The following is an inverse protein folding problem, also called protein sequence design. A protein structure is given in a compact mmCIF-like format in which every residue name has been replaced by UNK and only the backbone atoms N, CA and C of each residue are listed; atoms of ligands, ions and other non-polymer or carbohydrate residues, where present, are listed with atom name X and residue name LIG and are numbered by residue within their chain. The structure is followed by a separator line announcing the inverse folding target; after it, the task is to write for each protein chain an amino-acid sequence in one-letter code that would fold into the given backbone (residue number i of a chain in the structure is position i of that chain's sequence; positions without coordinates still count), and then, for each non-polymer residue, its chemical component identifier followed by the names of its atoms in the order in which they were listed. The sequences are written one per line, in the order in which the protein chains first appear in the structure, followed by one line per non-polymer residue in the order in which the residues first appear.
data_IF_844216094834
#
_entry.id   IF_844216094834
#
_cell.length_a   1.000
_cell.length_b   1.000
_cell.length_c   1.000
_cell.angle_alpha   90.00
_cell.angle_beta   90.00
_cell.angle_gamma   90.00
#
_symmetry.space_group_name_H-M   'P 1'
#
loop_
_entity.id
_entity.type
_entity.pdbx_description
1 polymer ?
#
# COMPACT_ATOMS: atom_id res chain seq x y z
N UNK A 1 6.21 22.03 -2.27
CA UNK A 1 5.79 20.99 -2.95
C UNK A 1 4.87 20.20 -2.56
N UNK A 2 4.79 19.87 -1.23
CA UNK A 2 3.09 19.17 -0.40
C UNK A 2 1.92 20.11 -0.44
N UNK A 3 2.02 21.34 -0.59
CA UNK A 3 0.47 22.52 -1.37
C UNK A 3 0.09 21.99 -2.88
N UNK A 4 0.71 21.55 -3.55
CA UNK A 4 0.17 20.85 -4.61
C UNK A 4 -0.68 19.44 -4.88
N UNK A 5 -0.59 18.92 -4.20
CA UNK A 5 -1.10 17.89 -4.29
C UNK A 5 -2.15 17.44 -3.14
N UNK A 6 -2.92 18.43 -2.56
CA UNK A 6 -4.23 18.07 -2.05
C UNK A 6 -4.46 16.71 -0.85
N UNK A 7 -2.80 16.47 -0.35
CA UNK A 7 -2.99 15.85 0.43
C UNK A 7 -2.81 16.37 1.64
N UNK A 8 -3.70 16.38 2.78
CA UNK A 8 -4.25 17.66 4.13
C UNK A 8 -3.27 16.55 5.03
N UNK A 9 -1.71 17.21 4.78
CA UNK A 9 -0.87 17.14 6.23
C UNK A 9 -1.15 18.87 6.81
N UNK A 10 -1.38 18.54 8.00
CA UNK A 10 -1.96 19.46 8.95
C UNK A 10 -0.80 20.39 9.09
N UNK A 11 -0.93 21.73 9.69
CA UNK A 11 0.38 22.34 10.22
C UNK A 11 0.89 21.70 11.29
N UNK A 12 -0.12 21.05 12.47
CA UNK A 12 0.95 19.73 13.14
C UNK A 12 0.98 18.84 12.73
N UNK A 13 0.86 18.03 11.43
CA UNK A 13 1.36 17.16 10.93
C UNK A 13 2.93 17.33 10.23
N UNK A 14 3.27 18.87 9.72
CA UNK A 14 4.43 19.44 9.43
C UNK A 14 5.15 20.15 11.15
N UNK A 15 4.82 20.02 11.96
CA UNK A 15 5.07 20.52 13.27
C UNK A 15 6.20 19.56 14.33
N UNK A 16 6.18 18.48 13.51
CA UNK A 16 6.12 17.38 14.60
C UNK A 16 7.61 16.49 13.72
N UNK A 17 8.47 17.23 13.38
CA UNK A 17 9.90 16.52 12.40
C UNK A 17 11.06 16.46 13.97
N UNK A 18 11.83 15.25 14.49
CA UNK A 18 12.26 14.54 15.64
C UNK A 18 13.02 15.88 15.74
N UNK A 19 14.12 16.10 14.45
CA UNK A 19 14.91 17.30 14.66
C UNK A 19 14.87 18.79 14.29
N UNK A 20 13.39 19.47 14.36
CA UNK A 20 12.65 20.52 14.09
C UNK A 20 13.78 21.02 15.22
N UNK A 21 13.73 21.05 16.18
CA UNK A 21 14.81 22.04 17.17
C UNK A 21 15.85 22.38 16.67
N UNK A 22 16.80 21.05 16.84
CA UNK A 22 17.98 21.24 15.67
C UNK A 22 18.38 21.91 14.76
N UNK A 23 17.31 21.59 13.84
CA UNK A 23 17.53 22.39 13.02
C UNK A 23 17.57 24.06 12.68
N UNK A 24 16.27 24.14 13.95
CA UNK A 24 16.18 25.69 14.13
C UNK A 24 17.00 26.36 14.68
N UNK A 25 17.91 25.59 16.00
CA UNK A 25 19.04 26.28 16.38
C UNK A 25 20.08 26.30 15.41
N UNK A 26 20.56 25.55 13.97
CA UNK A 26 21.30 26.05 13.52
C UNK A 26 20.95 26.88 12.57
N UNK A 27 19.69 27.23 12.14
CA UNK A 27 19.15 28.14 11.38
C UNK A 27 19.27 29.39 12.22
N UNK A 28 19.24 29.43 13.43
CA UNK A 28 19.27 30.34 14.23
C UNK A 28 20.72 31.01 14.62
N UNK A 29 21.79 30.21 14.64
CA UNK A 29 23.36 30.38 14.91
C UNK A 29 23.85 30.83 13.17
N UNK A 30 23.07 30.49 11.88
CA UNK A 30 23.51 31.51 10.77
C UNK A 30 22.77 32.41 10.79
N UNK A 31 21.67 32.49 11.35
CA UNK A 31 20.88 34.17 11.28
C UNK A 31 21.68 35.00 12.47
N UNK A 32 22.45 34.52 13.15
CA UNK A 32 22.90 35.59 14.17
C UNK A 32 24.73 35.86 14.03
N UNK A 33 24.73 34.96 13.14
CA UNK A 33 26.60 35.07 12.51
C UNK A 33 26.38 35.87 11.30
N UNK A 34 24.88 36.08 10.33
CA UNK A 34 24.52 36.86 9.31
C UNK A 34 24.97 38.26 9.89
N UNK A 35 24.74 38.43 11.15
CA UNK A 35 24.32 40.23 12.00
C UNK A 35 26.01 40.49 12.19
N UNK A 36 26.91 39.68 11.80
CA UNK A 36 28.47 39.83 11.78
C UNK A 36 28.84 40.66 10.93
N UNK A 37 29.75 41.81 11.34
CA UNK A 37 30.71 43.00 10.47
C UNK A 37 31.47 41.69 9.46
N UNK A 38 31.38 42.10 7.94
CA UNK A 38 32.12 41.39 7.14
C UNK A 38 33.64 40.95 7.45
N UNK A 39 34.45 41.56 8.09
CA UNK A 39 35.69 41.88 8.91
C UNK A 39 35.99 40.93 9.96
N UNK A 40 34.67 40.01 10.76
CA UNK A 40 34.75 39.16 11.72
C UNK A 40 33.89 37.43 11.29
N UNK A 41 33.74 37.88 10.18
CA UNK A 41 33.54 36.50 9.06
C UNK A 41 34.34 36.22 8.30
N UNK A 42 34.55 34.54 8.25
CA UNK A 42 35.78 34.15 7.37
C UNK A 42 34.68 34.40 5.43
N UNK A 43 35.47 33.21 5.21
CA UNK A 43 34.90 33.56 3.79
C UNK A 43 33.70 33.15 3.38
N UNK A 44 32.97 32.04 4.73
CA UNK A 44 31.37 31.95 4.86
C UNK A 44 31.26 32.14 5.95
N UNK A 45 30.04 32.35 6.33
CA UNK A 45 28.94 32.38 7.80
C UNK A 45 28.93 30.83 8.38
N UNK A 46 29.39 30.01 7.17
CA UNK A 46 29.11 28.33 7.46
C UNK A 46 30.60 28.07 8.63
N UNK A 47 31.34 28.81 8.32
CA UNK A 47 33.51 28.45 8.75
C UNK A 47 33.12 28.60 10.45
N UNK A 48 32.00 29.55 10.82
CA UNK A 48 32.45 30.08 12.08
C UNK A 48 32.14 29.33 13.35
N UNK A 49 32.70 29.11 14.18
CA UNK A 49 32.92 27.30 15.01
C UNK A 49 31.02 27.98 15.73
N UNK A 50 30.30 28.77 16.02
CA UNK A 50 29.02 28.61 16.19
C UNK A 50 28.05 28.04 15.49
N UNK A 51 28.01 28.47 13.52
CA UNK A 51 27.75 27.31 13.18
C UNK A 51 27.77 26.09 12.80
N UNK A 52 29.09 25.74 12.27
CA UNK A 52 29.81 24.57 12.53
C UNK A 52 29.37 23.57 13.54
N UNK A 53 29.78 24.39 14.93
CA UNK A 53 29.22 23.07 15.91
C UNK A 53 27.96 22.59 16.26
N UNK A 54 27.05 24.05 15.84
CA UNK A 54 25.33 23.32 15.74
C UNK A 54 24.76 22.46 14.30
N UNK A 55 25.56 22.77 13.66
CA UNK A 55 25.21 21.75 11.93
C UNK A 55 26.02 20.60 12.57
N UNK A 56 27.52 20.66 13.25
CA UNK A 56 28.04 18.90 13.35
C UNK A 56 27.29 18.08 14.09
N UNK A 57 26.59 18.98 15.49
CA UNK A 57 26.12 18.58 16.33
C UNK A 57 24.45 17.96 15.71
N UNK A 58 23.75 18.37 14.64
CA UNK A 58 22.54 17.89 14.36
C UNK A 58 22.69 16.72 13.64
N UNK A 59 24.20 17.30 12.48
CA UNK A 59 24.26 16.18 11.86
C UNK A 59 24.77 14.56 12.05
N UNK A 60 25.01 14.74 13.31
CA UNK A 60 25.58 13.50 13.86
C UNK A 60 24.42 12.74 14.77
N UNK A 61 23.81 13.42 14.96
CA UNK A 61 22.91 12.98 15.46
C UNK A 61 21.31 12.02 14.57
N UNK A 62 21.62 13.01 13.51
CA UNK A 62 20.48 12.39 12.05
C UNK A 62 21.68 10.88 11.64
N UNK A 63 22.72 11.47 11.00
CA UNK A 63 23.81 10.71 10.61
C UNK A 63 23.50 8.96 11.44
N UNK A 64 23.40 9.26 12.56
CA UNK A 64 23.64 7.77 13.41
C UNK A 64 22.23 6.76 13.09
N UNK A 65 21.30 7.61 13.22
CA UNK A 65 19.70 6.58 13.01
C UNK A 65 19.48 6.16 11.89
N UNK A 66 20.14 7.29 10.47
CA UNK A 66 19.73 6.94 9.07
C UNK A 66 21.33 5.73 8.81
N UNK A 67 21.77 5.60 9.44
CA UNK A 67 22.74 4.25 9.34
C UNK A 67 22.16 3.04 9.69
N UNK A 68 21.56 3.11 10.92
CA UNK A 68 21.16 2.24 11.60
C UNK A 68 19.88 1.46 10.93
N UNK A 69 18.97 2.83 10.58
CA UNK A 69 17.72 2.57 9.35
C UNK A 69 18.34 1.56 8.34
N UNK A 70 18.74 2.14 7.61
CA UNK A 70 19.94 1.35 6.53
C UNK A 70 20.35 0.24 6.45
N UNK A 71 20.96 0.29 7.44
CA UNK A 71 21.24 -1.17 7.90
C UNK A 71 20.25 -2.30 8.08
N UNK A 72 19.16 -1.83 9.57
CA UNK A 72 17.94 -2.67 9.39
C UNK A 72 17.05 -2.83 8.20
N UNK A 73 17.41 -1.82 7.35
CA UNK A 73 16.41 -2.36 6.38
C UNK A 73 17.21 -3.29 5.26
N UNK A 74 18.51 -2.97 4.76
CA UNK A 74 19.27 -3.83 4.31
C UNK A 74 19.24 -5.25 5.21
N UNK A 75 18.89 -5.76 6.00
CA UNK A 75 19.26 -7.25 6.48
C UNK A 75 17.77 -7.94 6.12
N UNK A 76 16.40 -7.47 5.49
CA UNK A 76 15.06 -7.95 5.07
C UNK A 76 15.70 -8.89 3.78
N UNK A 77 17.12 -8.39 3.08
CA UNK A 77 17.04 -8.49 1.88
C UNK A 77 17.82 -10.26 2.36
N UNK A 78 18.72 -10.28 3.34
CA UNK A 78 19.47 -11.55 3.39
C UNK A 78 18.43 -12.65 4.53
N UNK A 79 17.76 -12.21 5.54
CA UNK A 79 16.20 -12.87 5.38
C UNK A 79 15.44 -12.78 4.71
N UNK A 80 15.13 -12.86 3.81
CA UNK A 80 14.37 -13.82 2.84
C UNK A 80 15.63 -14.62 1.74
N UNK A 81 16.38 -14.23 1.44
CA UNK A 81 17.10 -14.64 0.74
C UNK A 81 17.89 -16.34 1.32
N UNK A 82 18.10 -16.11 2.41
CA UNK A 82 18.26 -17.31 3.46
C UNK A 82 16.95 -18.40 3.72
N UNK A 83 15.86 -17.66 3.97
CA UNK A 83 14.72 -18.01 4.39
C UNK A 83 14.88 -18.32 6.09
N UNK A 84 15.90 -17.14 6.58
CA UNK A 84 16.19 -16.89 8.20
C UNK A 84 14.91 -16.45 8.73
N UNK A 85 14.02 -17.09 8.98
CA UNK A 85 12.80 -16.90 10.29
C UNK A 85 12.78 -16.60 11.31
N UNK A 86 14.38 -16.99 12.41
CA UNK A 86 14.61 -16.70 13.50
C UNK A 86 15.06 -14.64 13.46
N UNK A 87 15.67 -14.61 12.78
CA UNK A 87 15.88 -13.43 12.20
C UNK A 87 14.78 -12.53 11.75
N UNK A 88 13.97 -13.03 10.72
CA UNK A 88 13.08 -12.09 10.64
C UNK A 88 11.49 -11.94 11.72
N UNK A 89 11.70 -12.91 13.04
CA UNK A 89 11.00 -12.27 14.19
C UNK A 89 11.80 -11.41 14.98
N UNK A 90 12.95 -11.21 14.68
CA UNK A 90 13.93 -9.89 15.42
C UNK A 90 13.15 -8.47 14.72
N UNK A 91 13.33 -8.79 13.41
CA UNK A 91 12.93 -7.62 12.64
C UNK A 91 11.59 -7.00 12.60
N UNK A 92 10.97 -8.08 12.68
CA UNK A 92 9.33 -7.58 12.56
C UNK A 92 8.79 -7.25 14.26
N UNK A 93 8.22 -6.19 14.26
CA UNK A 93 7.93 -5.76 15.71
C UNK A 93 6.62 -6.54 16.23
N UNK A 94 6.67 -7.27 18.14
CA UNK A 94 5.52 -8.37 17.97
C UNK A 94 4.31 -7.41 17.97
N UNK A 95 4.38 -6.32 18.57
CA UNK A 95 3.16 -5.29 18.05
C UNK A 95 2.77 -4.78 16.55
N UNK A 96 3.12 -5.66 15.49
CA UNK A 96 2.89 -5.35 14.22
C UNK A 96 1.70 -5.11 13.54
N UNK A 97 1.15 -4.05 12.68
CA UNK A 97 -0.10 -4.52 12.09
C UNK A 97 0.00 -3.66 10.82
N UNK A 98 -1.26 -4.32 9.74
CA UNK A 98 -0.99 -2.92 8.60
C UNK A 98 -2.46 -2.08 8.89
N UNK A 99 -2.20 -1.40 8.52
CA UNK A 99 -3.58 0.06 8.67
C UNK A 99 -4.28 -0.45 7.61
N UNK A 100 -4.36 -1.22 6.23
CA UNK A 100 -4.73 -1.93 5.18
C UNK A 100 -5.73 -3.09 5.55
N UNK A 101 -5.25 -4.13 6.34
CA UNK A 101 -5.32 -5.08 6.55
C UNK A 101 -5.54 -5.14 8.10
N UNK A 102 -6.70 -5.30 9.12
CA UNK A 102 -6.47 -5.13 10.66
C UNK A 102 -5.97 -7.46 10.83
N UNK A 103 -6.57 -8.05 9.83
CA UNK A 103 -5.78 -9.53 10.12
C UNK A 103 -4.38 -9.64 9.79
N UNK A 104 -3.67 -8.55 9.60
CA UNK A 104 -2.43 -8.38 9.59
C UNK A 104 -1.41 -7.93 10.76
N UNK A 105 -1.53 -9.23 11.55
CA UNK A 105 -0.71 -9.18 12.58
C UNK A 105 0.85 -10.02 13.02
N UNK A 106 1.86 -9.61 13.69
CA UNK A 106 2.94 -10.59 13.95
C UNK A 106 2.55 -11.66 13.46
N UNK A 107 1.61 -12.40 14.25
CA UNK A 107 1.46 -13.62 14.00
C UNK A 107 1.38 -14.60 12.67
N UNK A 108 0.60 -13.24 12.30
CA UNK A 108 0.05 -13.87 10.35
C UNK A 108 1.38 -13.80 9.63
N UNK A 109 2.36 -12.57 9.80
CA UNK A 109 3.32 -12.31 8.89
C UNK A 109 4.13 -13.87 9.16
N UNK A 110 4.61 -14.07 10.23
CA UNK A 110 5.64 -14.87 11.16
C UNK A 110 4.87 -16.36 10.56
N UNK A 111 3.85 -16.90 10.60
CA UNK A 111 2.95 -18.26 9.56
C UNK A 111 3.43 -17.91 8.40
N UNK A 112 2.37 -16.47 7.53
CA UNK A 112 2.46 -16.71 6.09
C UNK A 112 4.31 -16.63 5.88
N UNK A 113 5.55 -16.42 6.18
CA UNK A 113 6.73 -16.69 5.53
C UNK A 113 6.98 -18.48 6.12
N UNK A 114 6.98 -18.90 7.50
CA UNK A 114 6.44 -19.87 8.02
C UNK A 114 6.54 -21.17 6.82
N UNK A 115 5.14 -21.08 6.52
CA UNK A 115 4.45 -21.68 5.61
C UNK A 115 5.39 -21.30 3.86
N UNK A 116 5.41 -20.18 3.37
CA UNK A 116 6.24 -19.77 2.22
C UNK A 116 7.33 -20.42 2.01
N UNK A 117 8.54 -20.35 3.17
CA UNK A 117 9.84 -20.73 2.84
C UNK A 117 9.79 -22.55 3.08
N UNK A 118 8.18 -23.47 3.21
CA UNK A 118 8.38 -24.68 2.95
C UNK A 118 8.64 -24.86 1.50
N UNK A 119 8.05 -24.58 0.69
CA UNK A 119 7.63 -24.72 -0.65
C UNK A 119 8.31 -23.71 -1.99
N UNK A 120 8.42 -22.74 -1.16
CA UNK A 120 9.14 -21.58 -2.12
C UNK A 120 11.11 -20.75 -1.57
N UNK A 121 11.30 -20.44 -2.50
CA UNK A 121 12.68 -19.78 -2.05
C UNK A 121 12.80 -18.24 -2.61
N UNK A 122 12.97 -17.61 -2.33
CA UNK A 122 13.56 -16.03 -2.86
C UNK A 122 14.87 -16.29 -3.70
N UNK A 123 15.05 -15.98 -5.21
CA UNK A 123 16.32 -16.20 -6.24
C UNK A 123 16.39 -14.86 -6.37
N UNK A 124 15.80 -13.95 -6.25
CA UNK A 124 16.01 -12.55 -6.39
C UNK A 124 15.38 -11.63 -5.12
N UNK A 125 16.75 -10.28 -4.77
CA UNK A 125 16.09 -9.80 -4.18
C UNK A 125 16.45 -8.18 -3.76
N UNK A 126 15.81 -7.25 -3.89
CA UNK A 126 16.19 -6.16 -4.37
C UNK A 126 15.24 -5.60 -3.22
N UNK A 127 15.75 -4.71 -1.84
CA UNK A 127 15.24 -4.09 -0.53
C UNK A 127 16.05 -2.61 -0.48
N UNK A 128 15.28 -1.67 -1.34
CA UNK A 128 16.19 -0.28 -1.24
C UNK A 128 15.07 0.61 -0.37
N UNK A 129 15.48 1.76 0.31
CA UNK A 129 14.81 2.83 0.77
C UNK A 129 15.19 4.30 -0.54
N UNK A 130 14.17 4.18 -1.08
CA UNK A 130 13.31 5.34 -1.55
C UNK A 130 13.80 6.73 -0.78
N UNK A 131 13.20 6.81 0.34
CA UNK A 131 12.90 8.09 1.20
C UNK A 131 12.41 7.45 2.58
N UNK A 132 13.21 8.65 3.38
CA UNK A 132 13.02 7.93 4.73
C UNK A 132 12.50 9.11 5.59
N UNK A 133 11.67 9.33 6.58
CA UNK A 133 11.26 10.49 7.86
C UNK A 133 11.51 9.98 8.68
N UNK A 134 12.21 10.94 9.74
CA UNK A 134 12.14 10.80 11.21
C UNK A 134 11.10 11.39 11.59
N UNK A 135 10.44 10.51 12.85
CA UNK A 135 9.39 11.14 13.46
C UNK A 135 9.64 10.79 14.61
N UNK A 136 8.75 11.51 15.76
CA UNK A 136 8.81 11.55 17.05
C UNK A 136 8.84 10.21 17.49
N UNK A 137 9.47 9.68 18.93
CA UNK A 137 8.67 8.72 19.91
C UNK A 137 9.78 7.49 18.93
N UNK A 138 10.82 7.62 18.61
CA UNK A 138 11.52 6.56 17.72
C UNK A 138 10.98 6.02 16.72
N UNK A 139 10.08 6.60 15.57
CA UNK A 139 9.58 6.22 14.55
C UNK A 139 10.05 6.62 13.14
N UNK A 140 10.34 5.99 11.98
CA UNK A 140 10.70 6.28 10.71
C UNK A 140 9.57 5.56 10.31
N UNK A 141 9.59 6.36 9.34
CA UNK A 141 8.64 6.44 7.97
C UNK A 141 9.63 6.34 6.93
N UNK A 142 9.65 4.63 6.28
CA UNK A 142 10.97 4.61 5.23
C UNK A 142 9.90 4.01 4.14
N UNK A 143 10.39 4.67 2.95
CA UNK A 143 10.23 4.32 1.50
C UNK A 143 10.56 3.09 0.92
N UNK A 144 10.08 2.06 1.36
CA UNK A 144 10.85 0.93 0.55
C UNK A 144 10.38 0.29 -1.05
N UNK A 145 11.42 0.30 -1.99
CA UNK A 145 11.06 -0.55 -3.21
C UNK A 145 11.78 -1.85 -3.28
N UNK A 146 10.67 -2.82 -3.01
CA UNK A 146 10.96 -4.09 -2.65
C UNK A 146 10.75 -4.98 -4.34
N UNK A 147 12.17 -5.57 -4.74
CA UNK A 147 11.71 -6.36 -5.87
C UNK A 147 11.94 -7.23 -5.84
N UNK A 148 11.40 -8.71 -5.70
CA UNK A 148 11.26 -10.23 -5.85
C UNK A 148 11.00 -11.19 -6.44
N UNK A 149 11.12 -11.87 -6.27
CA UNK A 149 11.74 -13.25 -7.52
C UNK A 149 11.36 -14.19 -6.56
N UNK A 150 10.40 -15.02 -6.78
CA UNK A 150 10.24 -16.52 -5.94
C UNK A 150 10.04 -17.52 -7.11
N UNK A 151 10.76 -18.30 -6.65
CA UNK A 151 10.70 -19.39 -7.06
C UNK A 151 10.30 -20.86 -6.34
N UNK A 152 9.41 -22.09 -7.14
CA UNK A 152 8.61 -23.18 -6.43
C UNK A 152 9.72 -23.99 -6.63
N UNK A 153 9.95 -24.62 -5.29
CA UNK A 153 11.21 -25.38 -5.04
C UNK A 153 11.03 -26.95 -5.69
N UNK A 154 9.73 -27.12 -6.04
CA UNK A 154 9.32 -28.81 -6.73
C UNK A 154 9.25 -28.24 -7.94
N UNK A 155 8.54 -27.47 -8.70
CA UNK A 155 8.13 -27.34 -9.89
C UNK A 155 9.67 -26.57 -10.40
N UNK A 156 10.10 -25.86 -9.98
CA UNK A 156 11.79 -24.57 -10.51
C UNK A 156 11.09 -24.02 -11.25
N UNK A 157 9.71 -23.51 -11.01
CA UNK A 157 9.66 -22.48 -11.67
C UNK A 157 9.43 -21.15 -10.87
N UNK A 158 9.19 -19.93 -11.34
CA UNK A 158 9.12 -18.64 -10.83
C UNK A 158 7.20 -18.73 -11.16
N UNK A 159 7.37 -18.21 -10.03
CA UNK A 159 5.80 -18.02 -9.15
C UNK A 159 5.46 -16.73 -9.14
N UNK A 160 6.26 -15.98 -8.66
CA UNK A 160 6.18 -13.98 -8.19
C UNK A 160 7.36 -13.58 -9.08
N UNK A 161 7.20 -12.37 -9.57
CA UNK A 161 7.84 -11.19 -10.39
C UNK A 161 7.05 -10.55 -9.73
N UNK A 162 7.47 -9.35 -8.80
CA UNK A 162 6.77 -8.67 -7.85
C UNK A 162 7.55 -7.31 -7.09
N UNK A 163 7.39 -5.96 -8.01
CA UNK A 163 7.76 -4.73 -7.03
C UNK A 163 6.38 -4.36 -6.27
N UNK A 164 7.08 -4.24 -5.05
CA UNK A 164 6.27 -3.33 -3.98
C UNK A 164 7.15 -2.22 -3.91
N UNK A 165 6.07 -1.66 -3.94
CA UNK A 165 6.40 0.25 -3.60
C UNK A 165 5.68 0.61 -2.09
N UNK A 166 6.12 0.70 -1.14
CA UNK A 166 5.51 1.11 0.43
C UNK A 166 6.06 2.23 1.03
N UNK A 167 5.35 2.12 1.87
CA UNK A 167 5.76 3.13 3.23
C UNK A 167 5.23 2.69 4.55
N UNK A 168 6.76 1.88 4.88
CA UNK A 168 6.16 0.98 6.45
C UNK A 168 6.89 1.88 7.34
N UNK A 169 6.13 2.04 8.73
CA UNK A 169 6.68 2.83 9.60
C UNK A 169 7.55 1.53 10.48
N UNK A 170 8.99 2.33 11.02
CA UNK A 170 9.76 1.60 11.74
C UNK A 170 9.58 2.00 13.26
N UNK A 171 10.13 1.18 13.98
CA UNK A 171 9.72 1.59 15.96
C UNK A 171 11.66 1.36 16.21
N UNK A 172 11.95 1.67 16.40
CA UNK A 172 13.27 1.64 17.44
C UNK A 172 12.71 0.73 18.73
N UNK A 173 13.27 -0.37 18.96
CA UNK A 173 12.81 -1.22 20.28
C UNK A 173 13.59 -1.86 20.95
N UNK A 174 14.08 -1.37 22.11
CA UNK A 174 15.62 -1.28 22.72
C UNK A 174 17.07 -0.70 21.95
N UNK A 175 17.31 -1.56 21.27
CA UNK A 175 18.71 -1.03 20.26
C UNK A 175 18.42 -1.51 18.92
N UNK A 176 17.45 -2.44 18.50
CA UNK A 176 16.74 -2.68 17.24
C UNK A 176 15.82 -1.74 16.83
N UNK A 177 15.67 -1.21 15.25
CA UNK A 177 15.13 -0.91 14.19
C UNK A 177 14.34 -1.74 13.91
N UNK A 178 12.98 -2.00 14.02
CA UNK A 178 11.89 -2.66 14.29
C UNK A 178 10.37 -2.30 12.99
N UNK A 179 9.96 -3.10 11.86
CA UNK A 179 9.03 -2.94 11.08
C UNK A 179 8.28 -2.97 12.24
N UNK A 180 7.13 -1.80 12.14
CA UNK A 180 6.19 -1.54 13.26
C UNK A 180 5.17 -1.80 12.63
N UNK A 181 4.77 -1.28 11.04
CA UNK A 181 3.76 -1.14 10.73
C UNK A 181 3.80 -1.01 8.88
N UNK A 182 2.73 -1.34 8.55
CA UNK A 182 2.54 -0.66 6.55
C UNK A 182 3.46 -1.96 5.92
N UNK A 183 4.00 -3.05 6.02
CA UNK A 183 4.91 -3.62 5.00
C UNK A 183 4.16 -5.05 4.50
N UNK A 184 4.11 -5.36 3.12
CA UNK A 184 3.21 -5.86 2.83
C UNK A 184 3.88 -6.99 2.92
N UNK A 185 3.49 -7.91 2.93
CA UNK A 185 4.24 -9.80 2.45
C UNK A 185 3.29 -10.58 1.91
N UNK A 186 2.13 -10.16 1.87
CA UNK A 186 1.10 -10.94 0.84
C UNK A 186 0.77 -10.42 -0.31
N UNK A 187 0.48 -11.10 -1.96
CA UNK A 187 0.75 -10.82 -3.09
C UNK A 187 -0.88 -10.03 -2.80
N UNK A 188 -1.60 -10.45 -1.64
CA UNK A 188 -3.16 -9.28 -1.97
C UNK A 188 -2.69 -7.94 -1.19
N UNK A 189 -1.55 -7.84 -0.90
CA UNK A 189 -1.47 -6.44 -0.17
C UNK A 189 -1.11 -5.70 -1.28
N UNK A 190 -1.18 -3.80 -0.89
CA UNK A 190 -0.93 -3.25 -1.67
C UNK A 190 0.63 -3.31 -2.45
N UNK A 191 0.74 -2.84 -3.13
CA UNK A 191 1.93 -2.18 -4.40
C UNK A 191 2.38 -0.81 -4.33
N UNK A 192 1.58 -0.18 -3.89
CA UNK A 192 1.52 1.77 -3.75
C UNK A 192 1.95 2.11 -2.79
N UNK A 193 2.31 3.30 -2.45
CA UNK A 193 2.55 4.30 -2.12
C UNK A 193 1.36 4.85 -1.20
N UNK A 194 1.24 4.78 0.21
CA UNK A 194 0.08 5.99 0.76
C UNK A 194 -0.71 5.12 0.57
N UNK A 195 -0.82 3.44 0.95
CA UNK A 195 -1.87 2.71 1.21
C UNK A 195 -2.17 2.83 2.87
N UNK A 196 -3.62 3.11 3.06
CA UNK A 196 -3.92 3.56 4.28
C UNK A 196 -5.08 2.40 4.91
N UNK A 197 -5.61 2.58 5.71
CA UNK A 197 -6.87 1.99 6.04
C UNK A 197 -8.13 2.33 4.83
N UNK A 198 -7.94 3.29 4.64
CA UNK A 198 -9.42 3.03 3.34
C UNK A 198 -8.91 2.23 1.89
N UNK A 199 -7.78 2.48 1.92
CA UNK A 199 -7.60 0.72 1.00
C UNK A 199 -7.61 -0.32 1.27
N UNK A 200 -8.00 -0.50 2.85
CA UNK A 200 -8.06 -1.80 3.02
C UNK A 200 -9.70 -1.59 3.16
N UNK A 201 -10.53 -0.99 3.81
CA UNK A 201 -11.85 -1.06 3.85
C UNK A 201 -12.17 -1.30 2.05
N UNK A 202 -11.84 -0.72 1.18
CA UNK A 202 -12.33 -1.09 -0.69
C UNK A 202 -11.28 -2.28 -0.92
N UNK A 203 -10.66 -2.89 -0.30
CA UNK A 203 -9.55 -4.30 -0.58
C UNK A 203 -11.01 -5.40 -0.19
N UNK A 204 -11.14 -5.45 1.05
CA UNK A 204 -12.32 -5.64 1.74
C UNK A 204 -13.26 -5.96 1.00
N UNK A 205 -13.98 -4.89 0.69
CA UNK A 205 -14.69 -4.76 -0.12
C UNK A 205 -15.41 -5.90 -1.32
N UNK A 206 -14.17 -5.62 -2.09
CA UNK A 206 -13.83 -6.31 -2.86
C UNK A 206 -13.82 -7.70 -2.85
N UNK A 207 -12.83 -8.17 -1.91
CA UNK A 207 -12.81 -9.56 -1.21
C UNK A 207 -14.31 -10.37 -1.23
N UNK A 208 -14.91 -9.41 -0.14
CA UNK A 208 -16.78 -9.72 0.10
C UNK A 208 -17.30 -9.85 -1.09
N UNK A 209 -17.45 -9.35 -1.92
CA UNK A 209 -18.25 -9.35 -3.05
C UNK A 209 -17.47 -10.60 -4.08
N UNK A 210 -16.50 -10.66 -4.37
CA UNK A 210 -16.03 -11.95 -4.45
C UNK A 210 -16.47 -13.54 -4.26
N UNK A 211 -16.45 -13.30 -2.90
CA UNK A 211 -17.60 -14.48 -2.15
C UNK A 211 -18.43 -14.60 -2.46
N UNK A 212 -19.46 -13.26 -1.92
CA UNK A 212 -20.39 -13.42 -2.37
C UNK A 212 -20.99 -13.38 -3.99
N UNK A 213 -20.02 -13.24 -5.13
CA UNK A 213 -20.35 -13.83 -6.35
C UNK A 213 -20.31 -15.46 -6.38
N UNK A 214 -19.22 -15.56 -5.81
CA UNK A 214 -19.15 -17.22 -5.92
C UNK A 214 -19.89 -18.31 -5.11
N UNK A 215 -21.25 -17.34 -4.00
CA UNK A 215 -21.61 -17.91 -3.26
C UNK A 215 -23.27 -17.38 -3.72
N UNK A 216 -23.48 -16.94 -4.64
CA UNK A 216 -24.70 -16.14 -5.08
C UNK A 216 -25.64 -15.07 -4.18
N UNK A 217 -24.82 -14.53 -3.58
CA UNK A 217 -25.45 -13.62 -2.28
C UNK A 217 -25.68 -11.93 -2.89
N UNK A 218 -26.56 -12.41 -3.39
CA UNK A 218 -27.41 -10.92 -4.36
C UNK A 218 -27.77 -9.94 -2.86
N UNK A 219 -27.77 -10.01 -2.18
CA UNK A 219 -27.93 -8.89 -1.20
C UNK A 219 -26.70 -8.18 -0.56
N UNK A 220 -25.30 -9.13 -0.55
CA UNK A 220 -24.34 -8.65 -0.19
C UNK A 220 -23.47 -7.70 -1.35
N UNK A 221 -24.11 -8.45 -2.58
CA UNK A 221 -23.75 -7.56 -4.13
C UNK A 221 -24.37 -6.55 -4.29
N UNK A 222 -25.72 -6.34 -3.98
CA UNK A 222 -26.62 -5.10 -3.64
C UNK A 222 -26.13 -3.90 -2.52
N UNK A 223 -25.58 -4.55 -1.37
CA UNK A 223 -25.14 -3.68 -0.85
C UNK A 223 -24.07 -2.67 -0.46
N UNK A 224 -23.10 -3.55 -1.84
CA UNK A 224 -21.99 -2.60 -2.66
C UNK A 224 -21.90 -2.07 -3.66
N UNK A 225 -23.02 -1.93 -3.84
CA UNK A 225 -23.70 -0.59 -5.13
C UNK A 225 -24.20 0.50 -4.80
N UNK A 226 -24.08 1.50 -5.23
CA UNK A 226 -24.73 2.61 -4.54
C UNK A 226 -26.14 2.51 -5.45
N UNK A 227 -27.14 3.38 -4.92
CA UNK A 227 -28.69 3.59 -5.19
C UNK A 227 -28.09 4.09 -6.09
N UNK A 228 -27.51 5.13 -6.68
CA UNK A 228 -27.17 5.86 -7.47
C UNK A 228 -26.30 5.66 -8.61
N UNK A 229 -26.04 4.24 -8.72
CA UNK A 229 -25.03 3.65 -9.71
C UNK A 229 -25.45 3.99 -11.36
N UNK A 230 -24.19 4.21 -11.71
CA UNK A 230 -24.63 4.09 -13.48
C UNK A 230 -23.14 4.13 -14.41
N UNK A 231 -22.72 3.47 -15.71
CA UNK A 231 -21.91 3.76 -16.44
C UNK A 231 -21.93 4.81 -17.27
N UNK A 232 -20.90 5.77 -17.53
CA UNK A 232 -20.56 6.95 -18.49
C UNK A 232 -20.78 6.28 -19.85
N UNK A 233 -20.62 5.11 -20.03
CA UNK A 233 -20.72 4.35 -21.55
C UNK A 233 -22.02 3.60 -21.76
N UNK A 234 -22.66 3.21 -20.62
CA UNK A 234 -24.23 3.00 -21.46
C UNK A 234 -25.46 3.53 -19.66
N UNK A 235 -26.03 4.34 -20.72
CA UNK A 235 -27.18 4.97 -19.54
C UNK A 235 -28.28 4.11 -18.98
N UNK A 236 -28.37 2.57 -20.01
CA UNK A 236 -29.25 1.64 -19.28
C UNK A 236 -28.66 1.44 -18.06
N UNK A 237 -27.21 1.30 -17.90
CA UNK A 237 -26.79 0.51 -16.64
C UNK A 237 -26.89 1.26 -15.76
N UNK A 238 -27.90 0.88 -14.66
CA UNK A 238 -28.45 1.65 -13.29
C UNK A 238 -28.56 0.17 -11.90
N UNK A 239 -28.81 1.19 -10.93
CA UNK A 239 -28.15 -0.45 -9.80
C UNK A 239 -29.60 -0.93 -10.13
N UNK A 240 -30.82 -0.59 -10.58
CA UNK A 240 -31.93 -2.08 -10.71
C UNK A 240 -31.24 -2.44 -11.93
N UNK A 241 -31.03 -2.16 -12.66
CA UNK A 241 -30.32 -3.09 -14.10
C UNK A 241 -29.40 -3.88 -13.67
N UNK A 242 -28.20 -3.77 -13.07
CA UNK A 242 -27.18 -4.55 -12.51
C UNK A 242 -27.84 -5.17 -11.68
N UNK A 243 -28.75 -5.09 -10.31
CA UNK A 243 -29.29 -6.32 -9.69
C UNK A 243 -29.44 -7.29 -10.13
N UNK A 244 -30.67 -6.96 -11.31
CA UNK A 244 -31.72 -7.72 -12.14
C UNK A 244 -30.39 -8.49 -13.10
N UNK A 245 -29.30 -8.19 -13.65
CA UNK A 245 -28.77 -8.86 -14.26
C UNK A 245 -28.18 -10.11 -14.06
N UNK A 246 -27.16 -9.18 -12.56
CA UNK A 246 -26.48 -10.38 -11.81
C UNK A 246 -27.53 -11.20 -11.37
N UNK A 247 -28.54 -11.22 -10.45
CA UNK A 247 -29.48 -12.38 -10.19
C UNK A 247 -30.09 -13.43 -11.66
N UNK A 248 -29.94 -13.19 -12.37
CA UNK A 248 -30.72 -13.26 -13.49
C UNK A 248 -29.07 -14.40 -13.72
N UNK A 249 -28.26 -13.60 -13.72
CA UNK A 249 -27.18 -14.85 -14.34
C UNK A 249 -27.07 -15.94 -12.75
N UNK A 250 -27.16 -15.55 -11.77
CA UNK A 250 -27.25 -16.64 -10.87
C UNK A 250 -27.99 -17.79 -11.22
N UNK A 251 -29.30 -17.58 -11.57
CA UNK A 251 -30.26 -18.70 -11.75
C UNK A 251 -29.98 -19.40 -13.46
N UNK A 252 -28.91 -18.83 -13.77
CA UNK A 252 -28.69 -19.12 -15.35
C UNK A 252 -27.19 -19.46 -15.58
N UNK A 253 -26.73 -19.62 -14.93
CA UNK A 253 -24.79 -19.96 -14.95
C UNK A 253 -24.10 -20.47 -13.67
N UNK A 254 -23.33 -20.95 -13.73
CA UNK A 254 -22.84 -21.65 -12.47
C UNK A 254 -21.22 -21.11 -12.78
N UNK A 255 -20.45 -20.28 -11.62
CA UNK A 255 -19.43 -19.67 -12.01
C UNK A 255 -17.98 -20.99 -12.01
N UNK A 256 -16.99 -20.95 -13.17
CA UNK A 256 -16.17 -21.47 -13.22
C UNK A 256 -14.42 -21.04 -12.81
N UNK A 257 -14.71 -20.00 -12.92
CA UNK A 257 -13.37 -18.66 -12.98
C UNK A 257 -14.14 -17.84 -12.25
N UNK A 258 -13.55 -16.63 -11.34
CA UNK A 258 -13.89 -15.21 -10.63
C UNK A 258 -12.94 -15.26 -10.35
N UNK A 259 -11.76 -14.57 -11.29
CA UNK A 259 -10.41 -14.04 -10.76
C UNK A 259 -10.55 -12.38 -10.87
N UNK A 260 -10.43 -11.97 -9.93
CA UNK A 260 -10.48 -10.27 -9.74
C UNK A 260 -9.48 -9.15 -8.81
N UNK A 261 -8.67 -8.92 -9.14
CA UNK A 261 -7.80 -8.03 -8.81
C UNK A 261 -7.63 -6.08 -8.55
N UNK A 262 -7.63 -6.39 -7.61
CA UNK A 262 -7.16 -4.42 -7.09
C UNK A 262 -5.88 -3.99 -8.14
N UNK A 263 -5.84 -3.71 -8.80
CA UNK A 263 -4.00 -3.12 -9.35
C UNK A 263 -3.51 -1.50 -8.47
N UNK A 264 -4.52 -0.82 -8.89
CA UNK A 264 -4.11 0.54 -7.77
C UNK A 264 -5.59 1.19 -7.51
N UNK A 265 -5.72 1.95 -6.19
CA UNK A 265 -6.54 3.27 -5.79
C UNK A 265 -6.11 4.54 -5.61
N UNK A 266 -6.77 5.37 -6.66
CA UNK A 266 -6.06 6.84 -6.20
C UNK A 266 -7.52 7.30 -5.79
N UNK A 267 -7.18 8.08 -3.96
CA UNK A 267 -8.09 8.70 -3.63
C UNK A 267 -7.90 10.08 -3.93
N UNK A 268 -9.08 10.24 -4.37
CA UNK A 268 -8.91 11.40 -5.28
C UNK A 268 -10.10 12.66 -4.39
N UNK A 269 -10.70 12.61 -3.37
CA UNK A 269 -11.76 12.88 -2.89
C UNK A 269 -11.30 12.23 -1.14
N UNK A 270 -12.38 12.31 -0.35
CA UNK A 270 -12.20 12.29 1.72
C UNK A 270 -13.27 11.21 1.40
N UNK A 271 -14.53 11.08 0.38
CA UNK A 271 -15.49 9.90 0.05
C UNK A 271 -14.72 9.31 -1.38
N UNK A 272 -14.31 9.45 -2.04
CA UNK A 272 -14.19 9.00 -3.51
C UNK A 272 -12.82 8.53 -3.81
N UNK A 273 -12.78 7.27 -4.65
CA UNK A 273 -11.80 6.58 -5.35
C UNK A 273 -12.12 6.29 -6.56
N UNK A 274 -10.99 6.13 -7.63
CA UNK A 274 -11.05 5.44 -8.53
C UNK A 274 -10.14 4.15 -7.83
N UNK A 275 -10.65 3.11 -9.09
CA UNK A 275 -10.32 1.63 -8.51
C UNK A 275 -10.06 1.34 -9.86
N UNK A 276 -8.45 0.65 -9.98
CA UNK A 276 -7.93 0.01 -11.59
C UNK A 276 -8.01 -1.49 -10.81
N UNK A 277 -8.47 -2.12 -11.47
CA UNK A 277 -9.05 -3.45 -11.46
C UNK A 277 -9.32 -4.64 -12.53
N UNK A 278 -8.62 -5.56 -12.38
CA UNK A 278 -8.81 -6.52 -13.25
C UNK A 278 -9.43 -7.59 -12.98
N UNK A 279 -10.47 -8.06 -14.23
CA UNK A 279 -11.23 -9.31 -13.93
C UNK A 279 -11.13 -10.10 -15.22
N UNK A 280 -10.94 -11.59 -15.17
CA UNK A 280 -11.49 -12.87 -15.50
C UNK A 280 -12.64 -13.53 -14.99
N UNK A 281 -13.58 -13.71 -15.57
CA UNK A 281 -15.09 -14.65 -15.54
C UNK A 281 -15.32 -15.49 -16.70
N UNK A 282 -15.29 -16.88 -16.23
CA UNK A 282 -15.83 -17.81 -16.59
C UNK A 282 -16.76 -18.40 -16.21
N UNK A 283 -17.82 -18.86 -17.01
CA UNK A 283 -19.07 -19.31 -16.55
C UNK A 283 -19.44 -20.41 -17.41
N UNK A 284 -20.24 -21.21 -17.25
CA UNK A 284 -21.06 -22.40 -17.70
C UNK A 284 -22.87 -21.87 -17.77
N UNK A 285 -23.30 -21.92 -19.07
CA UNK A 285 -24.30 -21.72 -19.01
C UNK A 285 -25.32 -22.18 -19.19
N UNK A 286 -26.34 -23.23 -18.22
CA UNK A 286 -27.03 -24.15 -17.46
C UNK A 286 -28.03 -24.71 -19.31
N UNK A 287 -28.71 -23.31 -19.41
CA UNK A 287 -29.52 -24.27 -20.94
C UNK A 287 -29.02 -24.31 -22.30
N UNK A 288 -27.66 -23.88 -22.47
CA UNK A 288 -26.65 -24.39 -23.63
C UNK A 288 -25.86 -25.39 -23.10
N UNK A 289 -25.14 -24.90 -22.25
CA UNK A 289 -23.79 -26.19 -20.96
C UNK A 289 -22.51 -25.73 -21.95
N UNK A 290 -22.79 -24.53 -22.17
CA UNK A 290 -21.59 -24.34 -22.74
C UNK A 290 -20.87 -23.25 -22.27
N UNK A 291 -19.43 -23.02 -22.13
CA UNK A 291 -18.61 -22.38 -21.35
C UNK A 291 -18.41 -20.86 -22.37
N UNK A 292 -18.77 -19.67 -21.39
CA UNK A 292 -18.97 -18.52 -21.73
C UNK A 292 -17.83 -17.75 -20.77
N UNK A 293 -16.79 -17.20 -21.71
CA UNK A 293 -15.10 -16.60 -20.99
C UNK A 293 -15.28 -14.91 -21.10
N UNK A 294 -15.34 -14.38 -20.46
CA UNK A 294 -15.01 -12.67 -20.70
C UNK A 294 -13.95 -12.31 -21.56
N UNK A 295 -13.06 -12.89 -21.30
CA UNK A 295 -11.68 -12.93 -21.40
C UNK A 295 -11.00 -11.94 -20.30
N UNK A 296 -10.01 -11.09 -20.45
CA UNK A 296 -9.53 -10.60 -19.45
C UNK A 296 -9.88 -9.21 -19.64
N UNK A 297 -10.50 -8.63 -18.23
CA UNK A 297 -10.94 -7.15 -18.52
C UNK A 297 -10.23 -6.36 -17.39
N UNK A 298 -10.03 -4.85 -17.84
CA UNK A 298 -8.92 -3.90 -17.22
C UNK A 298 -10.53 -2.54 -16.86
N UNK A 299 -10.74 -2.21 -16.23
CA UNK A 299 -11.63 -0.80 -15.94
C UNK A 299 -11.24 -0.53 -14.38
N UNK A 300 -11.46 0.95 -14.83
CA UNK A 300 -11.37 2.19 -13.59
C UNK A 300 -12.92 2.37 -13.05
N UNK A 301 -13.01 1.67 -11.60
CA UNK A 301 -14.06 1.70 -11.21
C UNK A 301 -14.33 2.53 -10.16
N UNK A 302 -15.05 3.64 -10.53
CA UNK A 302 -15.31 4.73 -9.28
C UNK A 302 -15.87 4.47 -7.48
N UNK A 303 -15.62 4.27 -6.93
CA UNK A 303 -16.15 4.26 -5.46
C UNK A 303 -16.18 4.92 -4.38
N UNK A 304 -17.42 5.31 -3.98
CA UNK A 304 -18.07 6.29 -3.29
C UNK A 304 -17.99 5.87 -1.66
N UNK A 305 -18.44 6.73 -0.65
CA UNK A 305 -18.53 6.29 0.49
C UNK A 305 -19.62 7.24 0.95
N UNK A 306 -20.76 6.11 1.07
CA UNK A 306 -22.27 6.08 1.88
C UNK A 306 -22.47 5.53 2.85
N UNK A 307 -22.94 6.50 4.18
CA UNK A 307 -23.26 6.19 5.27
C UNK A 307 -21.57 5.06 5.88
N UNK A 308 -20.69 5.82 6.00
CA UNK A 308 -19.64 5.15 6.37
C UNK A 308 -19.18 3.96 5.51
N UNK A 309 -19.47 3.21 4.31
CA UNK A 309 -19.48 1.97 3.67
C UNK A 309 -18.90 2.69 2.07
N UNK A 310 -18.10 2.11 1.79
CA UNK A 310 -17.45 1.98 0.19
C UNK A 310 -18.57 1.45 -0.49
N UNK A 311 -18.96 1.64 -1.43
CA UNK A 311 -19.70 1.26 -3.25
C UNK A 311 -19.58 2.08 -4.25
N UNK A 312 -19.37 0.53 -4.83
CA UNK A 312 -19.23 0.65 -6.69
C UNK A 312 -20.38 2.17 -6.92
N UNK A 313 -19.91 3.36 -7.35
CA UNK A 313 -20.47 4.23 -7.89
C UNK A 313 -20.94 4.70 -9.26
N UNK A 314 -19.43 3.89 -9.83
CA UNK A 314 -19.57 4.04 -11.55
C UNK A 314 -18.51 3.30 -11.89
N UNK A 315 -19.03 3.08 -13.75
CA UNK A 315 -18.16 2.43 -14.54
C UNK A 315 -17.58 0.69 -14.39
N UNK A 316 -18.76 0.08 -13.54
CA UNK A 316 -18.30 -1.54 -13.46
C UNK A 316 -18.94 -2.14 -14.99
N UNK A 317 -18.22 -2.86 -15.37
CA UNK A 317 -18.69 -3.80 -16.61
C UNK A 317 -19.03 -4.53 -15.95
N UNK A 318 -20.51 -5.08 -16.42
CA UNK A 318 -21.08 -5.98 -15.70
C UNK A 318 -22.00 -7.04 -16.53
N UNK A 319 -22.10 -6.99 -18.02
CA UNK A 319 -22.16 -7.45 -19.14
C UNK A 319 -21.77 -7.55 -20.35
N UNK A 320 -21.82 -8.79 -20.65
CA UNK A 320 -21.28 -9.67 -21.60
C UNK A 320 -20.72 -8.28 -23.06
N UNK A 321 -21.77 -7.55 -23.05
CA UNK A 321 -21.21 -6.23 -24.12
C UNK A 321 -21.03 -5.22 -23.73
N UNK A 322 -20.49 -5.03 -22.33
CA UNK A 322 -19.89 -3.84 -21.76
C UNK A 322 -18.23 -4.32 -22.21
N UNK A 323 -17.69 -2.19 -22.44
CA UNK A 323 -16.04 -2.38 -22.93
C UNK A 323 -15.22 -3.17 -21.86
N UNK A 324 -14.62 -4.16 -22.30
CA UNK A 324 -13.96 -4.75 -21.64
C UNK A 324 -12.13 -4.29 -20.96
N UNK A 325 -12.24 -2.92 -21.63
CA UNK A 325 -11.20 -2.32 -21.39
C UNK A 325 -11.58 -0.28 -21.16
N UNK A 326 -11.90 -0.05 -19.80
CA UNK A 326 -12.12 1.42 -19.53
C UNK A 326 -11.33 2.14 -18.72
N UNK A 327 -10.55 2.95 -19.10
CA UNK A 327 -9.15 3.92 -18.47
C UNK A 327 -9.41 5.39 -17.96
#
# INVERSE_FOLDING_TARGET
QGINIDKNLTAADIRAREYETLVAEVVTAIKLCLQLPKTAVPQTVLELAAVKNAASSAASQILEREIMIREANSVFRHILLRSDLELLKVYISPSFMNDWDTSSTWNDAISHYTDLFKDFSFVEVSWTIKDSEFLPENLVRVRTEAKIKLKNLHTEEIVRDKTYTFDALWRKEGNFWKVYRNMPYRDTHPTEVYADSRWGEIADAHRELQAALATEKIEVVSSRISQTFGNDWDVTSTYNDLTTCAKSRFDAMDVKIANYSVDSIDFYQTDRAKVKCSVQVKVISLLPGVDIDSGPIKAVVEWRREDGVWKIFRNLPYRFSHPTTIE
#
